data_IF_684742901369
#
_entry.id   IF_684742901369
#
_cell.length_a   1.000
_cell.length_b   1.000
_cell.length_c   1.000
_cell.angle_alpha   90.00
_cell.angle_beta   90.00
_cell.angle_gamma   90.00
#
_symmetry.space_group_name_H-M   'P 1'
#
loop_
_entity.id
_entity.type
_entity.pdbx_description
1 polymer ?
#
# COMPACT_ATOMS: atom_id res chain seq x y z
N UNK A 1 5.77 -5.09 21.92
CA UNK A 1 4.91 -4.38 21.05
C UNK A 1 4.90 -2.93 20.74
N UNK A 2 5.36 -2.11 22.10
CA UNK A 2 5.69 -0.88 22.00
C UNK A 2 7.14 -0.29 20.87
N UNK A 3 7.59 -1.70 20.29
CA UNK A 3 8.44 -0.80 19.26
C UNK A 3 8.07 -0.78 17.75
N UNK A 4 6.56 -1.89 17.55
CA UNK A 4 5.95 -1.58 16.09
C UNK A 4 5.53 -0.22 15.66
N UNK A 5 5.05 0.55 16.99
CA UNK A 5 4.34 1.95 16.63
C UNK A 5 5.85 3.20 16.77
N UNK A 6 7.17 2.73 18.19
CA UNK A 6 7.74 3.72 18.83
C UNK A 6 8.93 3.89 16.92
N UNK A 7 9.43 2.79 16.37
CA UNK A 7 10.20 3.03 15.73
C UNK A 7 10.14 3.39 14.83
N UNK A 8 8.63 3.47 13.75
CA UNK A 8 8.60 4.13 12.21
C UNK A 8 7.93 5.59 12.95
N UNK A 9 7.83 5.66 13.86
CA UNK A 9 7.49 7.66 14.72
C UNK A 9 9.02 8.23 14.88
N UNK A 10 10.11 7.31 15.18
CA UNK A 10 11.22 8.05 15.29
C UNK A 10 11.96 7.88 13.90
N UNK A 11 11.81 7.02 12.92
CA UNK A 11 11.96 7.25 11.80
C UNK A 11 11.37 7.98 10.78
N UNK A 12 10.29 8.08 11.40
CA UNK A 12 9.34 9.63 10.56
C UNK A 12 9.95 11.14 10.85
N UNK A 13 10.25 10.73 12.39
CA UNK A 13 10.73 12.36 12.98
C UNK A 13 12.28 13.21 12.25
N UNK A 14 12.98 12.08 12.20
CA UNK A 14 14.41 11.67 11.28
C UNK A 14 14.27 12.42 9.44
N UNK A 15 13.39 11.75 9.11
CA UNK A 15 13.38 12.17 7.44
C UNK A 15 12.80 13.12 7.71
N UNK A 16 11.80 13.43 8.13
CA UNK A 16 11.07 15.37 8.26
C UNK A 16 11.56 15.98 8.83
N UNK A 17 12.56 16.04 10.05
CA UNK A 17 13.67 17.12 10.24
C UNK A 17 14.51 17.31 9.25
N UNK A 18 14.75 18.89 9.08
CA UNK A 18 15.66 19.77 8.74
C UNK A 18 17.18 19.14 9.48
N UNK A 19 18.66 18.65 8.49
CA UNK A 19 19.25 18.28 8.94
C UNK A 19 19.63 19.25 10.30
N UNK A 20 19.88 20.20 10.18
CA UNK A 20 20.40 21.49 11.05
C UNK A 20 19.42 21.24 12.31
N UNK A 21 18.55 21.11 12.71
CA UNK A 21 17.22 20.87 14.11
C UNK A 21 17.35 19.61 14.01
N UNK A 22 18.10 18.25 13.72
CA UNK A 22 17.86 17.05 13.56
C UNK A 22 18.42 16.59 15.63
N UNK A 23 19.75 17.15 15.81
CA UNK A 23 20.18 16.85 17.00
C UNK A 23 19.08 17.48 18.14
N UNK A 24 18.23 19.09 17.98
CA UNK A 24 17.79 19.56 19.13
C UNK A 24 16.45 18.63 19.16
N UNK A 25 16.00 18.05 17.79
CA UNK A 25 14.44 17.51 17.91
C UNK A 25 14.52 16.24 18.68
N UNK A 26 15.68 15.53 18.79
CA UNK A 26 16.35 14.46 18.94
C UNK A 26 16.29 14.50 20.54
N UNK A 27 17.26 15.68 21.21
CA UNK A 27 16.98 16.08 22.54
C UNK A 27 15.58 16.70 23.16
N UNK A 28 14.94 17.09 22.37
CA UNK A 28 13.56 17.43 23.02
C UNK A 28 12.60 16.64 22.93
N UNK A 29 13.02 15.59 22.03
CA UNK A 29 12.25 14.08 22.02
C UNK A 29 12.43 13.26 23.69
N UNK A 30 13.50 13.32 23.94
CA UNK A 30 14.21 12.59 25.08
C UNK A 30 13.71 13.57 26.45
N UNK A 31 13.85 14.48 26.34
CA UNK A 31 13.29 15.33 27.47
C UNK A 31 11.85 15.44 27.76
N UNK A 32 11.04 14.86 26.77
CA UNK A 32 9.60 14.69 26.92
C UNK A 32 9.49 13.19 27.12
N UNK A 33 10.56 12.40 26.43
CA UNK A 33 10.45 10.65 27.29
C UNK A 33 10.33 10.60 28.75
N UNK A 34 11.56 11.23 29.44
CA UNK A 34 11.91 11.33 30.38
C UNK A 34 10.85 12.19 31.58
N UNK A 35 10.00 13.24 30.96
CA UNK A 35 8.94 13.97 31.67
C UNK A 35 8.09 12.51 31.79
N UNK A 36 7.58 12.26 30.46
CA UNK A 36 6.27 10.96 30.47
C UNK A 36 6.34 9.43 31.27
N UNK A 37 7.88 9.32 31.31
CA UNK A 37 8.44 8.19 32.24
C UNK A 37 8.62 8.45 33.57
N UNK A 38 8.73 9.70 34.12
CA UNK A 38 8.41 10.41 35.35
C UNK A 38 6.80 10.12 36.05
N UNK A 39 6.08 10.63 34.82
CA UNK A 39 4.87 10.89 35.24
C UNK A 39 4.13 9.67 35.36
N UNK A 40 4.28 8.81 34.37
CA UNK A 40 3.89 7.60 34.39
C UNK A 40 4.03 6.39 35.74
N UNK A 41 5.94 6.97 36.36
CA UNK A 41 5.81 6.53 37.25
C UNK A 41 5.29 6.45 38.49
N UNK A 42 5.05 8.44 38.87
CA UNK A 42 3.79 8.76 39.62
C UNK A 42 2.50 8.13 39.79
N UNK A 43 2.16 8.72 38.70
CA UNK A 43 0.55 7.90 38.18
C UNK A 43 0.64 6.83 38.57
N UNK A 44 1.04 5.67 38.37
CA UNK A 44 0.93 4.00 38.76
C UNK A 44 0.94 4.21 40.36
N UNK A 45 2.24 5.26 40.95
CA UNK A 45 2.24 5.03 42.38
C UNK A 45 0.98 5.04 43.05
N UNK A 46 0.54 6.39 42.56
CA UNK A 46 -0.70 6.90 43.34
C UNK A 46 -1.97 6.21 43.18
N UNK A 47 -1.77 5.34 42.21
CA UNK A 47 -3.32 4.64 41.61
C UNK A 47 -2.97 3.26 42.26
N UNK A 48 -1.84 2.68 42.94
CA UNK A 48 -1.68 1.55 43.74
C UNK A 48 -1.74 1.98 45.26
N UNK A 49 -1.58 2.82 45.52
CA UNK A 49 -2.13 3.30 47.04
C UNK A 49 -3.34 3.74 46.65
N UNK A 50 -3.77 3.85 45.72
CA UNK A 50 -5.38 4.06 46.16
C UNK A 50 -5.87 2.83 45.92
N UNK A 51 -5.66 1.77 46.11
CA UNK A 51 -6.09 -0.10 46.27
C UNK A 51 -6.06 -0.29 44.91
N UNK A 52 -5.51 0.07 43.40
CA UNK A 52 -6.12 -0.85 42.74
C UNK A 52 -5.26 -1.95 42.65
N UNK A 53 -5.14 -2.78 42.25
CA UNK A 53 -4.20 -4.33 42.26
C UNK A 53 -3.22 -4.01 41.01
N UNK A 54 -2.36 -4.65 40.54
CA UNK A 54 -1.45 -4.75 39.71
C UNK A 54 -2.03 -4.85 38.63
N UNK A 55 -2.97 -6.28 38.20
CA UNK A 55 -3.57 -6.29 36.66
C UNK A 55 -4.23 -5.41 36.95
N UNK A 56 -4.96 -4.82 37.69
CA UNK A 56 -5.76 -3.17 37.03
C UNK A 56 -4.98 -2.03 36.83
N UNK A 57 -4.04 -2.27 37.33
CA UNK A 57 -2.99 -0.76 36.97
C UNK A 57 -2.62 -1.31 35.70
N UNK A 58 -2.35 -2.37 34.79
CA UNK A 58 -2.19 -2.54 33.82
C UNK A 58 -3.04 -2.03 32.95
N UNK A 59 -4.60 -2.52 32.93
CA UNK A 59 -5.07 -2.39 32.33
C UNK A 59 -5.53 -0.80 31.81
N UNK A 60 -5.61 -0.28 33.40
CA UNK A 60 -5.42 1.57 33.03
C UNK A 60 -4.22 1.89 32.19
N UNK A 61 -3.31 1.25 32.38
CA UNK A 61 -2.30 2.15 31.13
C UNK A 61 -2.27 1.07 29.74
N UNK A 62 -3.08 0.21 29.57
CA UNK A 62 -3.57 -0.80 28.41
C UNK A 62 -4.52 0.57 27.55
N UNK A 63 -5.45 0.91 28.38
CA UNK A 63 -6.82 1.71 28.30
C UNK A 63 -5.79 3.09 27.73
N UNK A 64 -4.94 3.73 28.08
CA UNK A 64 -4.32 4.93 27.67
C UNK A 64 -3.88 4.60 26.61
N UNK A 65 -2.92 3.54 26.49
CA UNK A 65 -2.25 3.13 25.28
C UNK A 65 -3.21 3.38 24.09
N UNK A 66 -4.40 2.70 24.10
CA UNK A 66 -5.16 2.08 22.85
C UNK A 66 -6.10 3.67 22.62
N UNK A 67 -5.86 4.79 23.62
CA UNK A 67 -5.82 6.25 23.12
C UNK A 67 -5.41 6.67 22.81
N UNK A 68 -4.22 6.84 22.81
CA UNK A 68 -3.27 7.19 22.26
C UNK A 68 -2.92 6.45 20.99
N UNK A 69 -2.80 5.34 20.82
CA UNK A 69 -3.03 4.50 19.36
C UNK A 69 -3.90 5.36 19.19
N UNK A 70 -5.35 5.22 19.19
CA UNK A 70 -6.20 5.61 18.47
C UNK A 70 -6.01 6.92 18.17
N UNK A 71 -5.64 7.72 18.32
CA UNK A 71 -4.98 9.37 18.15
C UNK A 71 -4.40 9.15 16.95
N UNK A 72 -3.27 8.67 17.04
CA UNK A 72 -2.39 8.82 16.18
C UNK A 72 -2.48 8.00 14.70
N UNK A 73 -3.60 6.85 15.12
CA UNK A 73 -3.92 6.18 14.00
C UNK A 73 -4.91 7.47 13.43
N UNK A 74 -5.44 7.62 13.94
CA UNK A 74 -6.72 9.18 12.91
C UNK A 74 -5.68 10.10 12.50
N UNK A 75 -4.72 10.40 12.76
CA UNK A 75 -3.88 11.56 12.01
C UNK A 75 -3.08 10.40 10.90
N UNK A 76 -2.72 9.79 11.01
CA UNK A 76 -2.23 8.55 10.09
C UNK A 76 -2.58 7.60 9.42
N UNK A 77 -3.72 7.70 8.97
CA UNK A 77 -4.93 6.76 8.88
C UNK A 77 -4.09 5.84 7.08
N UNK A 78 -3.56 6.36 6.78
CA UNK A 78 -3.16 5.95 5.45
C UNK A 78 -1.96 4.79 6.10
N UNK A 79 -1.11 5.28 6.91
CA UNK A 79 0.42 4.37 7.62
C UNK A 79 -0.45 3.36 8.40
N UNK A 80 -1.35 3.21 8.93
CA UNK A 80 -2.28 2.29 9.52
C UNK A 80 -2.69 1.00 8.57
N UNK A 81 -3.50 1.82 7.53
CA UNK A 81 -3.35 0.48 6.37
C UNK A 81 -2.75 -0.17 5.49
N UNK A 82 -1.87 0.50 5.65
CA UNK A 82 -0.30 0.16 5.02
C UNK A 82 -0.06 -1.09 6.01
N UNK A 83 0.04 -0.83 7.33
CA UNK A 83 1.07 -1.57 7.89
C UNK A 83 -0.15 -2.93 8.24
N UNK A 84 -1.30 -2.74 8.37
CA UNK A 84 -1.91 -3.48 8.51
C UNK A 84 -2.28 -4.39 6.92
N UNK A 85 -2.03 -4.13 5.86
CA UNK A 85 -2.06 -4.66 3.97
C UNK A 85 -0.28 -5.45 4.76
N UNK A 86 0.56 -5.25 5.17
CA UNK A 86 1.42 -5.47 5.39
C UNK A 86 1.52 -6.86 6.07
N UNK A 87 1.03 -6.54 7.67
CA UNK A 87 0.75 -7.85 8.24
C UNK A 87 -0.22 -9.03 7.68
N UNK A 88 -1.16 -8.45 7.20
CA UNK A 88 -2.35 -9.48 6.05
C UNK A 88 -1.65 -10.20 5.35
N UNK A 89 -0.60 -9.17 4.55
CA UNK A 89 -0.15 -10.45 3.49
C UNK A 89 1.49 -10.76 4.01
N UNK A 90 1.79 -11.06 5.17
CA UNK A 90 2.85 -11.09 5.90
C UNK A 90 2.76 -12.85 6.31
N UNK A 91 1.15 -12.80 7.06
CA UNK A 91 0.76 -13.89 7.25
C UNK A 91 0.40 -14.66 6.32
N UNK A 92 -0.42 -14.55 5.43
CA UNK A 92 -0.98 -15.50 4.30
C UNK A 92 -0.39 -15.64 3.42
N UNK A 93 0.73 -14.73 2.99
CA UNK A 93 2.06 -14.72 1.86
C UNK A 93 3.27 -14.91 2.49
N UNK A 94 4.22 -15.55 1.66
CA UNK A 94 5.80 -15.20 1.70
C UNK A 94 5.96 -14.21 0.20
N UNK A 95 6.26 -13.16 0.71
CA UNK A 95 6.23 -12.21 -0.10
C UNK A 95 7.80 -12.50 -1.07
N UNK A 96 8.27 -12.58 -1.86
CA UNK A 96 9.70 -12.47 -2.52
C UNK A 96 10.19 -11.38 -3.91
N UNK A 97 10.02 -9.83 -2.71
CA UNK A 97 10.17 -9.09 -3.98
C UNK A 97 11.88 -9.18 -4.46
N UNK A 98 11.53 -8.85 -5.90
CA UNK A 98 12.88 -8.50 -6.12
C UNK A 98 13.27 -7.28 -7.16
N UNK A 99 13.97 -6.49 -7.54
CA UNK A 99 14.26 -5.68 -8.19
C UNK A 99 13.46 -4.57 -7.88
N UNK A 100 13.50 -3.81 -6.24
CA UNK A 100 12.57 -2.65 -6.04
C UNK A 100 13.01 -1.66 -5.50
N UNK A 101 15.08 -1.90 -5.86
CA UNK A 101 15.53 -0.57 -6.52
C UNK A 101 15.15 0.00 -7.58
N UNK A 102 14.47 -0.44 -8.34
CA UNK A 102 13.65 -0.26 -9.61
C UNK A 102 12.78 1.09 -9.41
N UNK A 103 12.08 1.04 -8.25
CA UNK A 103 11.31 2.24 -7.47
C UNK A 103 11.40 3.23 -7.60
N UNK A 104 11.04 4.29 -8.11
CA UNK A 104 12.51 5.60 -7.92
C UNK A 104 11.61 5.66 -6.50
N UNK A 105 13.23 6.36 -5.82
CA UNK A 105 12.86 7.17 -4.38
C UNK A 105 12.47 8.38 -4.08
N UNK A 106 12.04 9.00 -5.28
CA UNK A 106 11.88 10.35 -5.09
C UNK A 106 11.19 10.77 -6.27
N UNK A 107 10.14 11.67 -7.30
CA UNK A 107 9.14 12.16 -7.98
C UNK A 107 8.57 10.91 -8.19
N UNK A 108 7.60 11.54 -9.27
CA UNK A 108 5.97 10.90 -9.74
C UNK A 108 6.93 9.41 -10.74
N UNK A 109 5.86 8.60 -10.46
CA UNK A 109 6.41 7.50 -11.54
C UNK A 109 4.82 6.75 -12.16
N UNK A 110 4.65 5.86 -12.83
CA UNK A 110 3.34 4.85 -12.99
C UNK A 110 4.27 3.67 -13.06
N UNK A 111 3.67 2.71 -12.10
CA UNK A 111 3.36 1.24 -11.55
C UNK A 111 2.65 0.72 -12.61
N UNK A 112 3.09 -0.75 -13.52
CA UNK A 112 1.98 -1.10 -14.49
C UNK A 112 2.38 -2.68 -13.69
N UNK A 113 0.74 -3.53 -13.77
CA UNK A 113 1.12 -4.61 -13.29
C UNK A 113 0.04 -5.91 -13.94
N UNK A 114 0.23 -7.03 -14.05
CA UNK A 114 -0.79 -7.99 -14.51
C UNK A 114 -1.69 -8.03 -13.22
N UNK A 115 -3.53 -8.17 -13.54
CA UNK A 115 -3.92 -8.67 -12.67
C UNK A 115 -4.57 -10.22 -12.43
N UNK A 116 -4.35 -10.58 -11.55
CA UNK A 116 -4.92 -12.04 -10.87
C UNK A 116 -5.09 -12.08 -10.37
N UNK A 117 -5.29 -11.50 -8.80
CA UNK A 117 -6.21 -11.73 -7.84
C UNK A 117 -6.62 -10.50 -7.02
N UNK A 118 -7.70 -10.33 -6.36
CA UNK A 118 -8.27 -9.50 -5.73
C UNK A 118 -7.40 -8.54 -5.01
N UNK A 119 -6.39 -9.08 -4.61
CA UNK A 119 -5.78 -8.89 -3.13
C UNK A 119 -3.93 -7.98 -3.96
N UNK A 120 -3.68 -8.33 -5.46
CA UNK A 120 -2.83 -7.71 -5.72
C UNK A 120 -2.49 -6.47 -5.58
N UNK A 121 -3.23 -5.39 -5.13
CA UNK A 121 -3.20 -3.61 -4.73
C UNK A 121 -2.42 -3.93 -3.36
N UNK A 122 -2.78 -5.14 -2.86
CA UNK A 122 -2.55 -5.05 -1.11
C UNK A 122 -1.21 -5.74 -1.10
N UNK A 123 -0.59 -6.47 -1.96
CA UNK A 123 0.29 -7.57 -2.19
C UNK A 123 1.50 -6.18 -2.54
N UNK A 124 1.17 -4.99 -3.81
CA UNK A 124 2.10 -4.51 -4.36
C UNK A 124 2.28 -3.23 -3.08
N UNK A 125 1.34 -3.07 -2.27
CA UNK A 125 1.23 -1.93 -0.79
C UNK A 125 2.12 -2.36 0.37
N UNK A 126 2.30 -3.87 0.45
CA UNK A 126 2.99 -4.69 1.09
C UNK A 126 4.82 -4.64 0.75
N UNK A 127 4.95 -4.66 -1.00
CA UNK A 127 6.30 -5.32 -1.16
C UNK A 127 7.04 -3.94 -1.23
N UNK A 128 6.24 -2.70 -1.88
CA UNK A 128 6.71 -1.73 -2.41
C UNK A 128 7.16 -0.49 -1.02
N UNK A 129 7.63 -0.11 -0.28
CA UNK A 129 8.05 0.54 0.66
C UNK A 129 7.09 2.15 0.08
N UNK A 130 7.02 3.06 -0.80
CA UNK A 130 6.78 3.64 -0.76
C UNK A 130 5.25 4.15 -1.49
N UNK A 131 4.20 5.36 -1.10
CA UNK A 131 3.14 5.01 -1.30
C UNK A 131 2.81 5.18 -2.66
N UNK A 132 1.65 4.26 -3.03
CA UNK A 132 1.28 4.67 -4.14
C UNK A 132 -0.50 4.89 -4.01
N UNK A 133 -0.78 5.32 -5.64
CA UNK A 133 -2.63 5.55 -5.81
C UNK A 133 -2.97 4.26 -6.66
N UNK A 134 -3.72 4.00 -6.56
CA UNK A 134 -4.27 2.76 -7.47
C UNK A 134 -5.13 3.32 -8.12
N UNK A 135 -5.53 2.92 -9.24
CA UNK A 135 -6.70 3.06 -9.96
C UNK A 135 -7.30 1.24 -9.76
N UNK A 136 -8.88 1.96 -9.40
CA UNK A 136 -9.61 0.94 -9.19
C UNK A 136 -10.63 0.76 -9.65
N UNK A 137 -11.70 -0.15 -10.56
CA UNK A 137 -13.11 -0.55 -10.60
C UNK A 137 -13.86 0.56 -10.02
N UNK A 138 -14.57 1.65 -9.96
CA UNK A 138 -15.35 2.42 -9.02
C UNK A 138 -16.48 1.71 -8.56
N UNK A 139 -17.04 0.67 -8.96
CA UNK A 139 -18.48 -0.19 -8.39
C UNK A 139 -17.91 -0.70 -6.81
N UNK A 140 -16.69 -0.77 -6.75
CA UNK A 140 -15.86 -1.37 -5.55
C UNK A 140 -15.76 -0.49 -4.12
N UNK A 141 -15.96 1.31 -4.93
CA UNK A 141 -16.10 2.41 -3.93
C UNK A 141 -17.81 2.43 -3.54
N UNK A 142 -18.53 1.45 -3.67
CA UNK A 142 -20.33 1.63 -3.85
C UNK A 142 -20.12 0.37 -2.25
N UNK A 143 -19.20 -0.16 -2.04
CA UNK A 143 -19.48 -1.41 -0.68
C UNK A 143 -18.86 -0.40 0.63
N UNK A 144 -19.55 -0.11 1.69
CA UNK A 144 -19.01 1.00 2.69
C UNK A 144 -17.97 0.70 3.55
N UNK A 145 -17.47 -0.46 3.60
CA UNK A 145 -16.20 -0.55 4.40
C UNK A 145 -15.23 -0.28 3.47
N UNK A 146 -15.17 -1.17 2.21
CA UNK A 146 -14.11 -1.25 1.01
C UNK A 146 -13.97 0.69 0.95
N UNK A 147 -15.05 0.90 0.77
CA UNK A 147 -15.23 2.36 0.77
C UNK A 147 -14.12 3.68 1.22
N UNK A 148 -14.45 3.44 2.40
CA UNK A 148 -13.54 3.96 3.38
C UNK A 148 -12.34 3.28 4.16
N UNK A 149 -11.61 2.03 3.13
CA UNK A 149 -10.46 2.07 2.83
C UNK A 149 -9.59 2.61 1.82
N UNK A 150 -10.32 2.55 0.84
CA UNK A 150 -10.12 3.27 -0.57
C UNK A 150 -9.80 4.71 -0.72
N UNK A 151 -10.74 5.20 0.03
CA UNK A 151 -10.69 6.50 0.24
C UNK A 151 -9.91 6.93 1.05
N UNK A 152 -9.04 6.19 2.42
CA UNK A 152 -7.89 6.48 3.32
C UNK A 152 -6.54 6.22 2.42
N UNK A 153 -6.56 5.01 1.66
CA UNK A 153 -5.41 5.12 0.75
C UNK A 153 -5.34 5.80 -0.16
N UNK A 154 -6.74 6.86 -0.55
CA UNK A 154 -6.44 7.63 -1.85
C UNK A 154 -6.64 6.89 -2.99
N UNK A 155 -6.99 5.88 -3.22
CA UNK A 155 -7.27 5.21 -4.35
C UNK A 155 -8.50 6.21 -5.28
N UNK A 156 -8.17 6.00 -6.86
CA UNK A 156 -8.66 6.54 -7.76
C UNK A 156 -9.74 5.58 -8.43
N UNK A 157 -10.71 5.67 -8.54
CA UNK A 157 -12.13 5.26 -9.26
C UNK A 157 -12.05 5.42 -10.65
N UNK A 158 -11.94 3.96 -11.16
CA UNK A 158 -12.05 4.29 -12.64
C UNK A 158 -13.37 3.45 -13.15
N UNK A 159 -13.81 3.99 -14.79
CA UNK A 159 -15.03 3.30 -14.98
C UNK A 159 -14.55 2.82 -16.62
N UNK A 160 -14.89 1.78 -17.16
CA UNK A 160 -14.71 1.69 -18.72
C UNK A 160 -15.55 2.95 -19.59
N UNK A 161 -14.52 3.29 -20.47
CA UNK A 161 -15.17 4.10 -21.61
C UNK A 161 -16.87 3.49 -21.80
N UNK A 162 -17.08 2.18 -22.17
CA UNK A 162 -18.72 2.29 -22.14
C UNK A 162 -19.55 2.29 -20.69
N UNK A 163 -18.91 2.22 -19.75
CA UNK A 163 -19.76 2.20 -18.51
C UNK A 163 -19.90 3.76 -18.38
N UNK A 164 -19.20 4.52 -17.98
CA UNK A 164 -19.33 6.07 -17.50
C UNK A 164 -18.07 6.50 -18.23
N UNK A 165 -18.14 7.94 -18.82
CA UNK A 165 -17.46 8.49 -19.37
C UNK A 165 -16.73 9.51 -18.97
N UNK A 166 -17.38 10.05 -18.42
CA UNK A 166 -17.27 10.92 -16.94
C UNK A 166 -16.27 10.42 -15.72
N UNK A 167 -16.71 9.51 -15.20
CA UNK A 167 -16.04 8.61 -14.08
C UNK A 167 -14.18 8.44 -14.94
N UNK A 168 -14.50 8.07 -16.48
CA UNK A 168 -12.89 8.01 -16.88
C UNK A 168 -12.23 8.98 -16.99
N UNK A 169 -13.11 9.96 -17.55
CA UNK A 169 -12.09 11.32 -17.09
C UNK A 169 -11.71 11.83 -15.97
N UNK A 170 -12.71 11.76 -15.14
CA UNK A 170 -12.32 12.39 -13.68
C UNK A 170 -11.30 11.56 -13.10
N UNK A 171 -11.04 10.21 -13.60
CA UNK A 171 -9.74 9.42 -12.67
C UNK A 171 -8.56 9.61 -13.74
N UNK A 172 -8.61 10.14 -15.25
CA UNK A 172 -7.31 10.17 -15.65
C UNK A 172 -7.09 12.18 -14.93
N UNK A 173 -7.79 12.90 -14.91
CA UNK A 173 -7.73 14.10 -14.40
C UNK A 173 -6.87 13.99 -12.73
N UNK A 174 -7.43 13.02 -11.66
CA UNK A 174 -6.77 12.64 -10.47
C UNK A 174 -5.27 11.72 -10.23
N UNK A 175 -5.34 11.25 -11.83
CA UNK A 175 -3.58 10.44 -11.94
C UNK A 175 -2.91 11.93 -12.24
N UNK A 176 -3.42 12.63 -12.97
CA UNK A 176 -2.57 13.67 -13.54
C UNK A 176 -2.52 14.72 -12.20
N UNK A 177 -2.93 14.47 -11.45
CA UNK A 177 -2.76 15.42 -10.04
C UNK A 177 -2.09 15.04 -8.90
N UNK A 178 -2.33 13.37 -9.25
CA UNK A 178 -1.22 12.72 -7.99
C UNK A 178 0.16 12.62 -8.97
N UNK A 179 0.47 12.41 -9.70
CA UNK A 179 1.79 12.38 -10.45
C UNK A 179 2.58 13.91 -10.19
N UNK A 180 1.20 15.25 -10.85
CA UNK A 180 2.10 16.05 -10.26
C UNK A 180 2.84 16.71 -9.20
N UNK A 181 1.94 15.91 -8.09
CA UNK A 181 2.40 15.86 -6.74
C UNK A 181 3.53 14.96 -6.50
N UNK A 182 4.28 14.89 -7.56
CA UNK A 182 5.07 13.78 -7.29
C UNK A 182 5.04 12.48 -6.42
N UNK A 183 3.96 12.13 -6.54
CA UNK A 183 3.37 10.86 -6.17
C UNK A 183 3.49 9.62 -7.22
N UNK A 184 3.65 8.03 -6.71
CA UNK A 184 3.25 6.71 -7.72
C UNK A 184 2.05 6.41 -7.55
N UNK A 185 1.66 6.07 -9.03
CA UNK A 185 0.35 5.92 -9.27
C UNK A 185 0.70 4.61 -10.29
N UNK A 186 -0.35 3.60 -9.23
CA UNK A 186 -0.36 2.09 -9.89
C UNK A 186 -1.67 2.00 -10.45
N UNK A 187 -1.20 0.91 -11.92
CA UNK A 187 -2.68 0.68 -12.75
C UNK A 187 -2.10 -0.53 -13.59
N UNK A 188 -3.76 -1.26 -13.48
CA UNK A 188 -3.58 -2.60 -14.08
C UNK A 188 -3.90 -2.40 -15.65
N UNK A 189 -3.21 -2.67 -16.62
CA UNK A 189 -3.61 -2.05 -17.91
C UNK A 189 -4.76 -3.30 -18.57
N UNK A 190 -4.79 -3.99 -17.98
CA UNK A 190 -5.38 -5.22 -18.31
C UNK A 190 -6.89 -4.77 -18.26
N UNK A 191 -7.15 -3.67 -17.51
CA UNK A 191 -8.57 -3.33 -16.79
C UNK A 191 -9.99 -4.65 -16.50
N UNK A 192 -9.33 -5.41 -16.04
CA UNK A 192 -9.47 -6.62 -15.15
C UNK A 192 -8.94 -7.88 -14.17
N UNK A 193 -9.59 -8.28 -13.96
CA UNK A 193 -8.79 -9.55 -13.01
C UNK A 193 -8.58 -10.43 -14.12
N UNK A 194 -7.75 -11.24 -14.51
CA UNK A 194 -7.74 -12.87 -14.98
C UNK A 194 -8.59 -13.63 -14.89
N UNK A 195 -9.46 -14.20 -16.03
CA UNK A 195 -9.95 -15.92 -16.00
C UNK A 195 -8.97 -16.92 -16.39
N UNK A 196 -8.27 -16.94 -16.90
CA UNK A 196 -7.42 -18.15 -16.68
C UNK A 196 -5.94 -18.28 -16.41
N UNK A 197 -5.35 -16.81 -15.44
CA UNK A 197 -3.74 -16.79 -15.32
C UNK A 197 -3.53 -16.27 -16.17
N UNK A 198 -3.67 -16.08 -17.56
CA UNK A 198 -2.63 -15.75 -18.29
C UNK A 198 -2.71 -13.78 -18.29
N UNK A 199 -1.07 -13.16 -18.82
CA UNK A 199 -1.29 -11.73 -18.67
C UNK A 199 -2.21 -11.17 -20.05
N UNK A 200 -3.14 -10.62 -19.59
CA UNK A 200 -4.27 -10.31 -20.99
C UNK A 200 -3.66 -8.95 -21.55
N UNK A 201 -4.45 -8.96 -22.63
CA UNK A 201 -3.68 -7.40 -23.38
C UNK A 201 -3.78 -6.17 -22.70
N UNK A 202 -2.86 -5.76 -22.84
CA UNK A 202 -2.61 -4.52 -22.25
C UNK A 202 -3.36 -3.22 -22.90
N UNK A 203 -4.38 -2.16 -22.47
CA UNK A 203 -5.24 -1.18 -23.06
C UNK A 203 -4.53 -0.14 -23.04
N UNK A 204 -4.87 0.80 -23.90
CA UNK A 204 -3.70 2.39 -24.55
C UNK A 204 -4.21 2.83 -23.52
N UNK A 205 -5.06 2.57 -22.42
CA UNK A 205 -4.87 4.07 -21.32
C UNK A 205 -3.34 4.97 -20.72
N UNK A 206 -2.61 3.92 -20.43
CA UNK A 206 -1.07 4.12 -20.18
C UNK A 206 -0.69 5.71 -21.04
N UNK A 207 -0.82 5.09 -22.03
CA UNK A 207 -0.51 5.97 -23.78
C UNK A 207 -1.24 7.43 -22.91
N UNK A 208 -2.11 7.53 -22.47
CA UNK A 208 -3.11 8.73 -22.67
C UNK A 208 -2.29 9.35 -21.04
N UNK A 209 -2.20 8.45 -20.28
CA UNK A 209 -1.65 9.10 -18.94
C UNK A 209 -0.14 9.46 -18.95
N UNK A 210 0.80 8.88 -20.10
CA UNK A 210 2.02 9.31 -20.38
C UNK A 210 1.91 10.94 -21.02
N UNK A 211 1.22 10.54 -22.43
CA UNK A 211 1.17 11.87 -23.08
C UNK A 211 0.54 13.35 -22.42
N UNK A 212 -0.13 12.83 -21.37
CA UNK A 212 -0.43 13.94 -20.33
C UNK A 212 0.61 14.20 -19.53
N UNK A 213 1.46 13.34 -19.07
CA UNK A 213 2.67 13.56 -18.32
C UNK A 213 3.41 13.04 -18.52
N UNK A 214 4.39 12.85 -18.86
CA UNK A 214 5.76 12.25 -19.09
C UNK A 214 6.31 12.10 -18.09
N UNK A 215 6.28 10.75 -17.42
CA UNK A 215 7.13 10.43 -16.33
C UNK A 215 7.46 8.79 -16.92
N UNK A 216 8.20 8.31 -16.05
CA UNK A 216 8.60 6.84 -15.71
C UNK A 216 8.25 5.57 -15.81
N UNK A 217 7.52 4.55 -16.43
CA UNK A 217 6.88 3.36 -16.27
C UNK A 217 7.54 2.69 -15.51
N UNK A 218 7.17 2.23 -14.68
CA UNK A 218 7.64 0.66 -13.83
C UNK A 218 7.14 -0.40 -13.91
N UNK A 219 7.59 -0.97 -14.96
CA UNK A 219 6.83 -2.64 -15.26
C UNK A 219 7.13 -3.61 -14.04
N UNK A 220 5.51 -4.43 -13.16
CA UNK A 220 6.15 -4.64 -12.26
C UNK A 220 5.07 -6.29 -12.52
N UNK A 221 5.90 -7.73 -11.82
CA UNK A 221 4.70 -9.31 -12.34
C UNK A 221 5.00 -9.91 -11.00
N UNK A 222 3.33 -9.91 -10.85
CA UNK A 222 2.96 -10.65 -10.05
C UNK A 222 2.95 -12.36 -10.13
N UNK A 223 3.69 -12.88 -9.55
CA UNK A 223 3.52 -14.88 -10.48
C UNK A 223 3.29 -15.68 -9.13
N UNK A 224 2.77 -16.82 -9.60
CA UNK A 224 2.11 -17.79 -8.27
C UNK A 224 1.09 -17.87 -7.52
N UNK A 225 0.12 -16.28 -8.51
CA UNK A 225 -1.44 -15.89 -7.20
C UNK A 225 -2.79 -17.09 -8.36
N UNK A 226 -2.64 -17.24 -9.10
CA UNK A 226 -3.33 -17.69 -10.03
C UNK A 226 -4.00 -19.28 -8.98
N UNK A 227 -5.14 -19.51 -9.02
CA UNK A 227 -5.72 -20.55 -8.17
C UNK A 227 -5.25 -20.23 -6.79
N UNK A 228 -4.92 -19.26 -6.08
CA UNK A 228 -4.98 -18.60 -5.09
C UNK A 228 -6.45 -18.44 -4.47
N UNK A 229 -6.76 -18.15 -3.36
CA UNK A 229 -8.32 -17.76 -2.42
C UNK A 229 -8.70 -16.69 -3.16
N UNK A 230 -8.26 -15.75 -3.64
CA UNK A 230 -8.31 -14.73 -3.93
C UNK A 230 -8.66 -14.68 -5.66
N UNK A 231 -8.01 -15.47 -6.08
CA UNK A 231 -8.04 -15.35 -7.55
C UNK A 231 -9.27 -15.41 -8.31
N UNK A 232 -9.81 -14.99 -9.40
CA UNK A 232 -10.91 -15.47 -10.04
C UNK A 232 -10.77 -16.54 -11.17
N UNK A 233 -10.80 -17.90 -10.50
CA UNK A 233 -11.04 -18.83 -11.18
C UNK A 233 -12.45 -19.47 -11.15
N UNK A 234 -12.90 -19.86 -12.21
CA UNK A 234 -14.34 -20.31 -12.69
C UNK A 234 -15.49 -20.86 -11.36
N UNK A 235 -14.45 -21.42 -10.69
CA UNK A 235 -15.08 -22.05 -9.39
C UNK A 235 -15.84 -21.10 -8.28
N UNK A 236 -15.64 -19.39 -8.28
CA UNK A 236 -15.58 -18.32 -7.86
C UNK A 236 -14.52 -18.08 -6.74
N UNK A 237 -14.32 -17.07 -6.56
CA UNK A 237 -13.55 -16.82 -5.23
C UNK A 237 -14.06 -17.02 -4.01
N UNK A 238 -13.27 -17.45 -3.12
CA UNK A 238 -13.60 -17.67 -1.71
C UNK A 238 -14.57 -18.52 -1.39
N UNK A 239 -14.58 -19.81 -2.60
CA UNK A 239 -15.54 -20.97 -2.31
C UNK A 239 -15.02 -22.21 -1.96
N UNK A 240 -13.66 -22.63 -2.15
CA UNK A 240 -12.55 -23.31 -1.72
C UNK A 240 -11.85 -22.77 -0.07
N UNK A 241 -11.72 -23.79 0.93
CA UNK A 241 -11.04 -23.96 1.57
C UNK A 241 -8.97 -23.25 0.97
N UNK A 242 -8.68 -22.33 2.10
CA UNK A 242 -7.72 -21.37 1.67
C UNK A 242 -6.23 -22.50 1.16
N UNK A 243 -6.41 -23.14 0.00
CA UNK A 243 -5.70 -24.65 -0.63
C UNK A 243 -4.13 -23.38 -0.56
N UNK A 244 -3.43 -22.50 -0.16
CA UNK A 244 -2.26 -21.92 -0.15
C UNK A 244 -1.64 -20.88 0.76
N UNK A 245 -2.15 -21.45 1.78
CA UNK A 245 -1.82 -20.12 2.81
C UNK A 245 -0.14 -20.24 2.57
N UNK A 246 0.39 -19.54 2.70
CA UNK A 246 1.95 -19.24 3.20
C UNK A 246 2.90 -19.48 1.78
N UNK A 247 2.30 -19.15 0.80
CA UNK A 247 2.53 -19.45 -0.76
C UNK A 247 3.75 -18.36 -1.23
N UNK A 248 4.81 -18.72 -1.66
CA UNK A 248 6.14 -18.30 -2.39
C UNK A 248 5.02 -16.84 -3.11
N UNK A 249 5.04 -15.55 -2.70
CA UNK A 249 4.90 -15.06 -4.17
C UNK A 249 5.39 -13.89 -4.61
N UNK A 250 6.20 -14.37 -5.61
CA UNK A 250 7.64 -13.35 -6.57
C UNK A 250 6.82 -11.69 -6.94
N UNK A 251 7.38 -11.21 -6.45
CA UNK A 251 7.10 -9.46 -6.84
C UNK A 251 8.14 -9.15 -7.85
N UNK A 252 8.01 -9.34 -9.49
CA UNK A 252 8.82 -8.86 -9.85
C UNK A 252 9.12 -7.64 -10.40
N UNK A 253 10.24 -6.64 -10.01
CA UNK A 253 10.56 -5.50 -10.47
C UNK A 253 11.19 -4.84 -11.42
N UNK A 254 10.73 -4.42 -12.55
CA UNK A 254 11.69 -4.44 -14.18
C UNK A 254 12.07 -2.74 -14.13
N UNK A 255 12.89 -2.68 -14.79
CA UNK A 255 13.44 -1.44 -15.07
C UNK A 255 12.58 -0.24 -15.46
N UNK A 256 12.96 0.78 -14.88
CA UNK A 256 12.24 2.10 -15.52
C UNK A 256 12.14 2.35 -17.10
N UNK A 257 11.03 2.58 -17.90
CA UNK A 257 11.02 2.46 -19.30
C UNK A 257 10.59 4.39 -18.89
N UNK A 258 11.49 4.95 -19.98
CA UNK A 258 11.09 6.20 -20.19
C UNK A 258 10.05 6.60 -21.01
N UNK A 259 9.55 7.90 -20.75
CA UNK A 259 8.26 7.97 -21.41
C UNK A 259 8.01 8.10 -22.88
N UNK A 260 9.25 8.34 -23.71
CA UNK A 260 9.05 8.26 -25.01
C UNK A 260 8.78 6.87 -25.67
N UNK A 261 9.12 5.91 -25.06
CA UNK A 261 9.27 4.41 -25.32
C UNK A 261 7.89 3.99 -24.41
N UNK A 262 7.34 4.18 -23.94
CA UNK A 262 5.96 3.61 -23.37
C UNK A 262 4.91 3.50 -24.41
N UNK A 263 4.84 2.16 -24.77
CA UNK A 263 3.27 1.90 -25.33
C UNK A 263 2.60 0.48 -24.82
N UNK A 264 1.75 0.21 -24.68
CA UNK A 264 0.54 -0.59 -24.06
C UNK A 264 1.59 -2.26 -24.07
N UNK A 265 1.89 -2.28 -25.93
CA UNK A 265 2.52 -3.47 -26.40
C UNK A 265 3.61 -3.73 -25.43
N UNK A 266 4.70 -2.71 -25.92
CA UNK A 266 6.09 -2.90 -24.72
C UNK A 266 5.47 -3.47 -23.50
N UNK A 267 5.11 -2.74 -22.78
CA UNK A 267 5.08 -3.19 -21.14
C UNK A 267 4.41 -3.93 -20.88
N UNK A 268 3.12 -4.48 -22.18
CA UNK A 268 2.79 -5.86 -21.66
C UNK A 268 3.78 -7.36 -21.78
N UNK A 269 4.35 -6.84 -23.08
CA UNK A 269 5.91 -7.73 -23.09
C UNK A 269 6.66 -7.90 -22.55
N UNK A 270 6.97 -6.59 -21.82
CA UNK A 270 7.93 -6.71 -20.43
C UNK A 270 7.77 -7.20 -18.80
N UNK A 271 5.93 -7.22 -19.00
CA UNK A 271 5.48 -7.81 -17.63
C UNK A 271 5.53 -9.42 -18.11
N UNK A 272 4.78 -9.66 -19.37
CA UNK A 272 5.07 -11.39 -19.25
C UNK A 272 6.20 -11.84 -19.15
N UNK A 273 7.18 -11.16 -19.84
CA UNK A 273 8.82 -11.61 -19.59
C UNK A 273 9.12 -11.32 -18.26
N UNK A 274 8.56 -10.46 -17.19
CA UNK A 274 8.94 -10.12 -15.52
C UNK A 274 8.53 -11.86 -15.22
N UNK A 275 7.36 -12.06 -15.27
CA UNK A 275 6.19 -13.35 -15.18
C UNK A 275 6.97 -14.35 -15.23
N UNK A 276 7.63 -14.78 -16.24
CA UNK A 276 7.99 -15.89 -16.81
C UNK A 276 6.96 -16.86 -16.80
N UNK A 277 7.19 -18.25 -16.70
CA UNK A 277 6.18 -19.27 -16.80
C UNK A 277 5.38 -19.40 -14.98
N UNK A 278 5.72 -18.70 -14.78
CA UNK A 278 5.19 -18.40 -13.01
C UNK A 278 3.73 -18.14 -12.79
N UNK A 279 2.74 -19.13 -13.16
CA UNK A 279 1.20 -18.31 -13.27
C UNK A 279 0.59 -18.18 -11.76
#
# INVERSE_FOLDING_TARGET
FGGFYSVPLYALIQKRSKKQHLSRIIAANNIINSLLMVSAAVMSMVLLNLGLSIPELFVVIAGLNALVAIYIFSLLPEFLMRFLAWIIISVVYRLRPTGLENIPTKGPAVVVCNHVSYIDPIILAGSIQRPMRFVMWYKIFQIPLLNFIFKTMKAIPIAGAREDVKIMDDAFEKVDAELAAGNIVCIFPEGGITCDGEVARFRPGIEKIIARRPVPVVPVALGRLWGSWFSRRRDGALRKLPGRLFARVPVTVGRPVPPREVTAARLELLVRTLRGDQR
#
